data_IF_003902517044
#
_entry.id   IF_003902517044
#
_cell.length_a   1.000
_cell.length_b   1.000
_cell.length_c   1.000
_cell.angle_alpha   90.00
_cell.angle_beta   90.00
_cell.angle_gamma   90.00
#
_symmetry.space_group_name_H-M   'P 1'
#
loop_
_entity.id
_entity.type
_entity.pdbx_description
1 polymer ?
#
# COMPACT_ATOMS: atom_id res chain seq x y z
N UNK A 1 46.63 -2.22 53.51
CA UNK A 1 46.15 -0.83 53.24
C UNK A 1 44.69 -1.06 52.33
N UNK A 2 43.45 -0.17 52.44
CA UNK A 2 42.40 -0.41 51.68
C UNK A 2 42.00 -0.60 50.14
N UNK A 3 41.68 -1.92 49.80
CA UNK A 3 41.26 -1.67 48.01
C UNK A 3 39.94 -1.10 48.04
N UNK A 4 39.89 0.66 47.59
CA UNK A 4 38.11 0.47 47.48
C UNK A 4 38.07 0.14 46.16
N UNK A 5 36.66 -0.45 46.46
CA UNK A 5 35.27 -0.95 44.89
C UNK A 5 34.50 0.16 44.82
N UNK A 6 34.91 0.91 44.06
CA UNK A 6 33.98 1.87 42.92
C UNK A 6 32.79 1.10 42.70
N UNK A 7 31.12 0.99 42.99
CA UNK A 7 30.55 0.56 42.67
C UNK A 7 29.45 1.68 41.61
N UNK A 8 30.06 1.86 40.42
CA UNK A 8 29.10 2.78 39.60
C UNK A 8 27.54 2.18 39.40
N UNK A 9 26.58 3.55 40.16
CA UNK A 9 25.74 3.14 39.77
C UNK A 9 25.15 3.63 38.50
N UNK A 10 24.80 2.65 37.19
CA UNK A 10 23.62 3.06 36.61
C UNK A 10 22.80 3.06 36.80
N UNK A 11 22.69 4.57 36.81
CA UNK A 11 20.49 4.87 36.65
C UNK A 11 20.04 4.14 35.15
N UNK A 12 19.61 3.67 35.74
CA UNK A 12 18.70 3.20 34.44
C UNK A 12 17.49 4.29 34.46
N UNK A 13 17.73 5.70 33.82
CA UNK A 13 16.81 6.04 33.51
C UNK A 13 15.11 5.79 32.53
N UNK A 14 13.89 6.10 32.91
CA UNK A 14 12.94 4.98 32.48
C UNK A 14 13.00 5.75 31.14
N UNK A 15 12.47 4.80 30.06
CA UNK A 15 12.55 4.92 28.84
C UNK A 15 10.93 5.46 29.02
N UNK A 16 10.68 6.53 28.62
CA UNK A 16 10.02 6.85 28.08
C UNK A 16 9.10 6.77 27.45
N UNK A 17 8.37 5.32 27.13
CA UNK A 17 7.67 5.11 25.77
C UNK A 17 6.43 5.97 25.92
N UNK A 18 6.47 7.13 25.21
CA UNK A 18 5.54 7.58 24.73
C UNK A 18 4.38 6.77 24.07
N UNK A 19 3.69 6.71 24.56
CA UNK A 19 2.20 6.23 24.73
C UNK A 19 1.62 6.84 23.62
N UNK A 20 1.88 6.47 22.25
CA UNK A 20 1.67 7.23 20.65
C UNK A 20 0.06 7.77 21.07
N UNK A 21 -0.53 8.75 21.46
CA UNK A 21 -1.72 9.17 21.22
C UNK A 21 -2.34 9.03 20.19
N UNK A 22 -4.00 7.88 20.45
CA UNK A 22 -4.50 7.83 19.47
C UNK A 22 -4.98 8.57 18.21
N UNK A 23 -4.43 8.68 17.06
CA UNK A 23 -4.03 9.73 15.85
C UNK A 23 -5.83 9.75 15.35
N UNK A 24 -6.19 11.31 15.70
CA UNK A 24 -8.28 11.05 15.74
C UNK A 24 -8.43 10.23 13.83
N UNK A 25 -9.57 10.11 13.53
CA UNK A 25 -9.93 10.04 12.49
C UNK A 25 -11.22 11.00 11.76
N UNK A 26 -10.44 11.53 10.24
CA UNK A 26 -10.91 12.53 10.11
C UNK A 26 -12.15 12.07 9.04
N UNK A 27 -12.17 10.96 8.70
CA UNK A 27 -13.66 10.77 8.35
C UNK A 27 -14.10 9.95 8.62
N UNK A 28 -15.44 10.33 9.22
CA UNK A 28 -16.45 9.48 10.02
C UNK A 28 -16.76 7.72 9.50
N UNK A 29 -16.84 7.62 8.23
CA UNK A 29 -16.88 6.71 7.31
C UNK A 29 -15.97 6.03 7.70
N UNK A 30 -14.54 6.21 8.07
CA UNK A 30 -13.89 5.13 8.07
C UNK A 30 -13.48 4.62 9.44
N UNK A 31 -14.17 5.65 10.54
CA UNK A 31 -14.49 5.10 12.02
C UNK A 31 -15.62 3.34 11.73
N UNK A 32 -16.38 3.41 10.81
CA UNK A 32 -16.73 1.94 10.10
C UNK A 32 -16.15 1.26 9.54
N UNK A 33 -14.82 1.22 9.27
CA UNK A 33 -13.59 0.24 8.76
C UNK A 33 -13.13 -0.42 10.37
N UNK A 34 -12.31 -1.50 10.24
CA UNK A 34 -11.87 -2.21 11.29
C UNK A 34 -10.26 -1.87 10.46
N UNK A 35 -9.54 -1.64 11.42
CA UNK A 35 -7.93 -1.82 11.36
C UNK A 35 -7.71 -2.76 10.68
N UNK A 36 -6.95 -2.74 9.89
CA UNK A 36 -5.76 -4.20 9.22
C UNK A 36 -4.88 -3.81 8.89
N UNK A 37 -4.01 -5.03 8.91
CA UNK A 37 -2.26 -4.94 8.19
C UNK A 37 -2.24 -4.65 6.61
N UNK A 38 -1.25 -3.88 6.24
CA UNK A 38 -1.22 -4.19 5.17
C UNK A 38 -0.90 -5.52 4.31
N UNK A 39 -0.50 -6.35 5.20
CA UNK A 39 -0.13 -8.18 4.41
C UNK A 39 -1.56 -8.99 4.60
N UNK A 40 -2.44 -8.46 5.78
CA UNK A 40 -3.51 -9.14 5.45
C UNK A 40 -4.53 -8.50 4.54
N UNK A 41 -4.88 -7.31 4.37
CA UNK A 41 -5.68 -7.14 2.82
C UNK A 41 -4.64 -6.98 1.69
N UNK A 42 -3.56 -7.22 1.91
CA UNK A 42 -2.63 -7.53 0.27
C UNK A 42 -3.27 -9.40 0.44
N UNK A 43 -3.06 -9.97 1.24
CA UNK A 43 -3.79 -11.33 1.26
C UNK A 43 -5.07 -11.67 0.72
N UNK A 44 -5.81 -10.70 1.22
CA UNK A 44 -7.26 -10.91 0.80
C UNK A 44 -7.44 -10.37 -0.29
N UNK A 45 -6.57 -9.50 -1.12
CA UNK A 45 -7.01 -9.14 -2.60
C UNK A 45 -6.20 -10.21 -2.99
N UNK A 46 -5.35 -10.90 -2.78
CA UNK A 46 -4.76 -11.92 -3.92
C UNK A 46 -5.87 -13.00 -4.47
N UNK A 47 -5.80 -13.48 -5.81
CA UNK A 47 -6.86 -14.13 -6.27
C UNK A 47 -7.00 -15.80 -4.92
N UNK A 48 -8.34 -16.53 -5.09
CA UNK A 48 -8.51 -17.66 -4.52
C UNK A 48 -7.56 -18.79 -5.59
N UNK A 49 -7.32 -19.69 -5.38
CA UNK A 49 -6.74 -20.78 -6.85
C UNK A 49 -8.09 -20.20 -7.94
N UNK A 50 -9.17 -20.64 -7.97
CA UNK A 50 -10.50 -20.96 -8.90
C UNK A 50 -10.82 -19.35 -9.53
N UNK A 51 -10.20 -18.86 -8.95
CA UNK A 51 -10.38 -16.94 -9.53
C UNK A 51 -9.87 -17.07 -10.86
N UNK A 52 -10.15 -17.09 -11.65
CA UNK A 52 -10.16 -16.45 -13.44
C UNK A 52 -8.84 -15.08 -12.87
N UNK A 53 -9.34 -14.04 -13.18
CA UNK A 53 -9.30 -12.98 -13.09
C UNK A 53 -9.51 -11.97 -12.64
N UNK A 54 -8.91 -10.77 -12.50
CA UNK A 54 -9.38 -9.32 -11.55
C UNK A 54 -10.20 -8.95 -12.18
N UNK A 55 -11.50 -8.46 -11.72
CA UNK A 55 -12.92 -8.08 -12.16
C UNK A 55 -13.15 -6.92 -11.42
N UNK A 56 -14.19 -5.98 -11.86
CA UNK A 56 -14.72 -4.72 -11.54
C UNK A 56 -14.91 -4.87 -10.43
N UNK A 57 -15.88 -6.19 -9.74
CA UNK A 57 -16.51 -6.52 -8.73
C UNK A 57 -15.52 -7.43 -7.69
N UNK A 58 -14.30 -6.89 -8.34
CA UNK A 58 -13.95 -8.84 -7.23
C UNK A 58 -13.35 -7.69 -5.67
N UNK A 59 -13.88 -8.99 -4.76
CA UNK A 59 -14.26 -8.25 -3.46
C UNK A 59 -14.98 -6.93 -3.26
N UNK A 60 -15.80 -6.77 -4.35
CA UNK A 60 -17.02 -5.52 -4.07
C UNK A 60 -17.73 -5.52 -2.30
N UNK A 61 -18.24 -6.78 -1.92
CA UNK A 61 -18.72 -6.78 -0.79
C UNK A 61 -17.94 -7.24 0.22
N UNK A 62 -16.78 -6.73 0.59
CA UNK A 62 -15.61 -6.92 1.96
C UNK A 62 -16.27 -5.72 2.52
N UNK A 63 -16.32 -6.36 4.06
CA UNK A 63 -16.96 -4.85 4.83
C UNK A 63 -15.43 -3.96 5.43
N UNK A 64 -14.77 -4.03 4.91
CA UNK A 64 -13.40 -3.98 5.47
C UNK A 64 -13.26 -2.43 4.37
N UNK A 65 -13.47 -2.64 3.06
CA UNK A 65 -13.69 -1.45 2.45
C UNK A 65 -14.74 -0.84 1.57
N UNK A 66 -15.06 0.69 1.67
CA UNK A 66 -15.47 1.46 1.33
C UNK A 66 -15.46 1.94 0.12
N UNK A 67 -16.38 1.81 -1.20
CA UNK A 67 -15.88 1.87 -2.33
C UNK A 67 -16.74 3.33 -2.72
N UNK A 68 -15.73 3.95 -3.31
CA UNK A 68 -16.46 5.47 -3.74
C UNK A 68 -17.14 5.50 -4.76
N UNK A 69 -16.88 4.46 -5.90
CA UNK A 69 -17.46 4.74 -7.16
C UNK A 69 -18.48 3.47 -6.55
N UNK A 70 -19.73 3.57 -7.87
CA UNK A 70 -20.74 3.15 -8.12
C UNK A 70 -20.45 1.57 -8.84
N UNK A 71 -19.50 1.91 -9.71
CA UNK A 71 -19.02 0.58 -10.57
C UNK A 71 -17.30 1.00 -10.95
N UNK A 72 -17.11 1.18 -12.59
CA UNK A 72 -15.73 1.48 -12.90
C UNK A 72 -16.44 2.74 -13.12
N UNK A 73 -15.22 3.78 -13.82
CA UNK A 73 -15.48 5.28 -14.63
C UNK A 73 -14.17 4.47 -15.57
N UNK A 74 -14.99 4.66 -16.84
CA UNK A 74 -13.98 4.81 -17.63
C UNK A 74 -13.82 6.36 -18.04
N UNK A 75 -12.53 6.64 -18.69
CA UNK A 75 -11.98 7.82 -19.66
C UNK A 75 -11.35 7.66 -20.71
N UNK A 76 -11.66 8.76 -21.43
CA UNK A 76 -10.97 8.90 -22.66
C UNK A 76 -9.60 9.55 -22.55
N UNK A 77 -8.40 8.90 -22.56
CA UNK A 77 -7.06 9.93 -22.38
C UNK A 77 -6.68 11.22 -23.51
N UNK A 78 -5.91 11.94 -23.82
CA UNK A 78 -5.73 12.93 -24.95
C UNK A 78 -5.07 12.23 -26.19
N UNK A 79 -4.31 11.29 -25.78
CA UNK A 79 -3.75 9.92 -27.07
C UNK A 79 -4.86 9.27 -27.44
N UNK A 80 -6.34 9.28 -27.27
CA UNK A 80 -6.99 8.58 -27.63
C UNK A 80 -7.57 6.87 -27.04
N UNK A 81 -6.38 6.56 -26.30
CA UNK A 81 -6.55 5.27 -25.37
C UNK A 81 -7.48 5.61 -24.58
N UNK A 82 -8.09 4.14 -23.72
CA UNK A 82 -8.95 4.07 -22.34
C UNK A 82 -8.18 4.43 -21.43
N UNK A 83 -8.98 4.89 -20.34
CA UNK A 83 -8.65 4.52 -18.64
C UNK A 83 -9.71 4.05 -17.88
N UNK A 84 -9.86 3.00 -17.50
CA UNK A 84 -10.79 2.72 -16.73
C UNK A 84 -10.44 2.56 -15.11
N UNK A 85 -11.13 2.99 -13.90
CA UNK A 85 -10.57 2.82 -12.23
C UNK A 85 -12.15 2.46 -11.75
N UNK A 86 -11.64 1.80 -10.97
CA UNK A 86 -12.26 2.08 -9.73
C UNK A 86 -12.11 2.50 -8.17
N UNK A 87 -12.55 3.43 -7.65
CA UNK A 87 -11.91 3.48 -6.35
C UNK A 87 -12.48 3.13 -4.97
N UNK A 88 -11.70 2.45 -3.94
CA UNK A 88 -11.94 2.04 -2.44
C UNK A 88 -11.04 2.52 -1.91
N UNK A 89 -12.09 2.64 -0.50
CA UNK A 89 -11.01 2.85 0.55
C UNK A 89 -10.96 2.10 1.60
N UNK A 90 -9.37 1.93 2.59
CA UNK A 90 -9.50 0.91 3.53
C UNK A 90 -8.71 1.58 4.42
N UNK A 91 -9.10 1.35 5.58
CA UNK A 91 -8.27 1.53 7.01
C UNK A 91 -6.86 0.76 7.87
N UNK A 92 -5.87 1.19 6.63
CA UNK A 92 -5.30 0.01 6.79
C UNK A 92 -3.71 0.63 7.49
N UNK A 93 -3.04 0.17 7.94
CA UNK A 93 -1.20 0.39 8.85
C UNK A 93 -0.54 -0.74 8.11
N UNK A 94 0.75 -0.62 8.33
CA UNK A 94 2.56 -1.10 8.39
C UNK A 94 2.91 -1.36 9.64
N UNK A 95 2.64 -2.67 10.40
CA UNK A 95 3.69 -2.68 11.49
C UNK A 95 2.86 -2.10 12.88
N UNK A 96 1.71 -1.72 12.68
CA UNK A 96 1.36 -0.07 13.71
C UNK A 96 1.48 1.08 13.22
N UNK A 97 1.92 1.28 12.05
CA UNK A 97 1.92 2.82 11.83
C UNK A 97 0.92 3.38 10.68
N UNK A 98 0.50 4.39 11.23
CA UNK A 98 -1.06 4.79 9.87
C UNK A 98 -0.08 6.24 9.61
N UNK A 99 -0.46 6.23 7.93
CA UNK A 99 -0.51 7.19 7.58
C UNK A 99 -1.38 8.56 8.30
N UNK A 100 -0.55 9.58 8.55
CA UNK A 100 -1.28 10.84 8.93
C UNK A 100 -1.54 12.08 7.91
N UNK A 101 -2.17 12.87 8.36
CA UNK A 101 -2.34 14.07 7.79
C UNK A 101 -2.53 15.25 8.46
N UNK A 102 -1.64 16.34 8.67
CA UNK A 102 -1.98 17.61 9.57
C UNK A 102 -2.84 18.22 9.04
N UNK A 103 -4.20 18.79 9.52
CA UNK A 103 -4.98 19.73 9.59
C UNK A 103 -5.73 20.47 10.82
N UNK A 104 -4.97 21.36 11.18
CA UNK A 104 -5.09 21.73 12.49
C UNK A 104 -4.60 21.21 13.70
N UNK A 105 -4.68 19.66 13.69
CA UNK A 105 -4.29 18.63 14.04
C UNK A 105 -3.70 17.15 13.37
N UNK A 106 -3.13 16.36 13.89
CA UNK A 106 -3.23 15.19 13.36
C UNK A 106 -3.92 14.26 13.02
N UNK A 107 -4.24 13.73 11.95
CA UNK A 107 -4.91 12.50 11.49
C UNK A 107 -4.70 11.79 11.07
N UNK A 108 -5.33 10.27 10.77
CA UNK A 108 -5.01 9.31 10.75
C UNK A 108 -5.87 9.06 8.80
N UNK A 109 -5.02 9.21 7.96
CA UNK A 109 -5.64 8.87 6.51
C UNK A 109 -5.70 7.14 5.96
N UNK A 110 -6.84 6.99 5.03
CA UNK A 110 -7.32 5.92 4.73
C UNK A 110 -6.13 5.42 3.42
N UNK A 111 -6.12 4.48 3.34
CA UNK A 111 -5.67 3.34 1.66
C UNK A 111 -6.45 3.58 0.85
N UNK A 112 -5.74 4.27 -0.21
CA UNK A 112 -6.81 3.93 -0.99
C UNK A 112 -6.45 2.43 -1.70
N UNK A 113 -7.65 1.88 -2.37
CA UNK A 113 -7.68 0.66 -3.47
C UNK A 113 -8.33 0.79 -4.71
N UNK A 114 -7.24 1.14 -5.50
CA UNK A 114 -7.41 1.48 -7.15
C UNK A 114 -7.40 0.35 -7.96
N UNK A 115 -8.43 -0.02 -8.42
CA UNK A 115 -8.20 -0.72 -9.79
C UNK A 115 -8.38 -0.04 -10.62
N UNK A 116 -7.23 -0.21 -11.72
CA UNK A 116 -7.16 0.05 -12.69
C UNK A 116 -7.17 -0.85 -14.47
N UNK A 117 -7.79 -0.40 -15.55
CA UNK A 117 -7.77 -1.29 -16.86
C UNK A 117 -7.36 -0.36 -17.95
N UNK A 118 -6.95 -0.67 -18.86
CA UNK A 118 -6.83 0.23 -19.93
C UNK A 118 -8.72 0.44 -20.39
N UNK A 119 -9.32 -0.73 -21.15
CA UNK A 119 -10.85 -0.73 -21.50
C UNK A 119 -12.03 -1.45 -20.56
N UNK A 120 -12.74 -0.82 -20.09
CA UNK A 120 -13.79 -1.08 -18.42
C UNK A 120 -14.30 -2.87 -19.16
N UNK A 121 -14.34 -3.14 -20.33
CA UNK A 121 -14.87 -4.48 -20.52
C UNK A 121 -13.76 -5.63 -20.66
N UNK A 122 -12.40 -5.21 -20.35
CA UNK A 122 -11.48 -5.90 -20.33
C UNK A 122 -11.41 -6.37 -18.84
N UNK A 123 -11.64 -5.71 -18.01
CA UNK A 123 -11.63 -6.52 -16.42
C UNK A 123 -10.14 -5.20 -16.39
N UNK A 124 -9.67 -5.72 -14.98
CA UNK A 124 -8.96 -4.90 -13.92
C UNK A 124 -7.41 -5.87 -14.22
N UNK A 125 -6.33 -4.57 -15.06
CA UNK A 125 -5.13 -5.04 -14.86
C UNK A 125 -3.98 -4.91 -13.44
N UNK A 126 -4.70 -3.86 -12.77
CA UNK A 126 -3.88 -3.90 -11.88
C UNK A 126 -4.89 -3.40 -10.40
N UNK A 127 -4.03 -3.65 -9.35
CA UNK A 127 -5.14 -3.11 -8.62
C UNK A 127 -3.76 -2.53 -7.32
N UNK A 128 -4.05 -1.55 -7.51
CA UNK A 128 -2.89 -0.31 -6.07
C UNK A 128 -2.94 -0.22 -4.66
N UNK A 129 -2.44 -0.27 -3.92
CA UNK A 129 -2.38 0.03 -2.66
C UNK A 129 -1.87 1.21 -2.21
N UNK A 130 -2.00 2.03 -1.53
CA UNK A 130 -1.45 3.50 -0.73
C UNK A 130 -2.04 4.43 0.13
N UNK A 131 -0.77 4.85 1.04
CA UNK A 131 -2.04 5.77 1.83
C UNK A 131 -2.52 7.22 0.62
N UNK A 132 -3.51 7.45 0.88
CA UNK A 132 -4.09 8.63 0.30
C UNK A 132 -5.85 9.24 1.14
N UNK A 133 -6.03 10.21 0.50
CA UNK A 133 -6.77 11.57 0.76
C UNK A 133 -7.82 10.57 -0.27
N UNK A 134 -9.21 10.72 -0.23
CA UNK A 134 -9.90 10.08 -1.22
C UNK A 134 -11.19 11.57 -1.91
N UNK A 135 -10.78 12.25 -1.21
CA UNK A 135 -11.60 13.75 -1.91
C UNK A 135 -10.84 14.53 -2.63
N UNK A 136 -9.43 14.15 -2.69
CA UNK A 136 -8.77 14.89 -3.79
C UNK A 136 -7.99 14.15 -4.96
N UNK A 137 -8.24 13.80 -5.72
CA UNK A 137 -8.07 13.53 -6.68
C UNK A 137 -6.60 13.91 -7.00
N UNK A 138 -5.82 12.40 -7.00
CA UNK A 138 -4.58 12.42 -6.92
C UNK A 138 -3.52 12.45 -5.64
N UNK A 139 -4.42 12.95 -4.60
CA UNK A 139 -3.32 12.87 -3.15
C UNK A 139 -3.01 11.64 -2.65
N UNK A 140 -1.98 11.34 -3.60
CA UNK A 140 -0.94 10.19 -2.50
C UNK A 140 -0.57 10.80 -1.01
N UNK A 141 -0.77 10.19 -0.06
CA UNK A 141 0.32 10.71 0.65
C UNK A 141 1.81 11.36 0.45
N UNK A 142 1.60 12.60 0.24
CA UNK A 142 3.08 13.37 -0.05
C UNK A 142 2.65 15.15 0.11
N UNK A 143 3.96 15.31 0.98
CA UNK A 143 3.97 17.19 0.85
C UNK A 143 4.39 16.98 2.57
N UNK A 144 4.10 18.39 2.55
CA UNK A 144 4.65 18.78 4.42
C UNK A 144 3.85 18.16 5.26
N UNK A 145 2.48 18.26 4.69
CA UNK A 145 1.23 18.10 5.68
C UNK A 145 1.10 16.74 5.63
N UNK A 146 1.57 15.82 5.30
CA UNK A 146 2.06 14.31 5.24
C UNK A 146 2.80 13.84 6.00
N UNK A 147 2.83 12.61 7.22
CA UNK A 147 3.22 11.81 7.74
C UNK A 147 3.35 10.42 8.03
N UNK A 148 4.02 9.27 7.24
CA UNK A 148 4.50 7.94 7.54
C UNK A 148 3.55 7.69 6.21
N UNK A 149 3.86 8.22 4.76
CA UNK A 149 3.43 7.71 3.39
C UNK A 149 4.49 6.79 3.30
N UNK A 150 5.89 6.44 3.77
CA UNK A 150 6.64 5.69 2.96
C UNK A 150 6.47 4.26 3.74
N UNK A 151 6.51 2.87 3.38
CA UNK A 151 6.62 1.70 4.07
C UNK A 151 7.18 0.38 3.38
N UNK A 152 7.61 -0.33 4.11
CA UNK A 152 8.21 -1.60 3.51
C UNK A 152 7.30 -2.50 3.92
N UNK A 153 6.53 -3.20 2.90
CA UNK A 153 5.62 -4.35 2.95
C UNK A 153 6.02 -6.02 3.16
N UNK A 154 7.40 -6.23 3.56
CA UNK A 154 7.85 -7.06 3.61
C UNK A 154 7.20 -7.94 5.14
N UNK A 155 7.43 -7.38 5.86
CA UNK A 155 7.77 -7.95 7.04
C UNK A 155 5.68 -7.98 7.53
N UNK A 156 5.10 -7.40 6.88
CA UNK A 156 3.44 -6.96 7.03
C UNK A 156 2.94 -8.45 6.07
N UNK A 157 4.06 -8.49 4.95
CA UNK A 157 3.08 -9.81 4.18
C UNK A 157 3.79 -11.27 4.82
N UNK A 158 4.68 -11.30 5.74
CA UNK A 158 5.00 -12.60 6.21
C UNK A 158 4.90 -12.68 7.35
N UNK A 159 3.85 -11.96 8.25
CA UNK A 159 3.42 -12.07 9.00
C UNK A 159 1.53 -12.43 8.67
N UNK A 160 1.31 -11.89 7.74
CA UNK A 160 0.10 -13.09 6.83
C UNK A 160 0.27 -14.03 6.16
N UNK A 161 1.63 -14.50 6.31
CA UNK A 161 1.92 -16.01 5.12
C UNK A 161 1.72 -15.85 3.83
N UNK A 162 2.35 -14.44 3.58
CA UNK A 162 2.83 -14.43 2.15
C UNK A 162 4.01 -14.43 1.90
N UNK A 163 4.49 -15.88 0.75
CA UNK A 163 5.66 -15.37 0.90
C UNK A 163 6.43 -14.57 -0.46
N UNK A 164 7.83 -14.09 -1.17
CA UNK A 164 7.68 -12.88 -2.04
C UNK A 164 8.92 -13.21 -2.21
N UNK A 165 8.96 -13.64 -3.92
CA UNK A 165 10.75 -13.78 -4.57
C UNK A 165 10.87 -12.78 -5.33
N UNK A 166 11.81 -11.65 -5.50
CA UNK A 166 12.27 -10.88 -6.17
C UNK A 166 12.77 -11.47 -8.02
N UNK A 167 12.32 -10.78 -8.96
CA UNK A 167 12.34 -11.45 -9.79
C UNK A 167 12.83 -10.41 -10.68
N UNK A 168 12.52 -9.08 -10.46
CA UNK A 168 13.49 -7.59 -10.94
C UNK A 168 13.43 -6.42 -10.44
N UNK A 169 14.21 -5.55 -11.09
CA UNK A 169 14.08 -4.16 -10.28
C UNK A 169 14.35 -2.96 -10.94
N UNK A 170 13.59 -2.01 -11.60
CA UNK A 170 13.99 -0.44 -12.14
C UNK A 170 14.42 0.49 -10.83
N UNK A 171 16.10 0.85 -10.74
CA UNK A 171 16.22 1.68 -10.09
C UNK A 171 16.31 3.17 -10.65
N UNK A 172 15.53 4.39 -10.47
CA UNK A 172 16.01 5.12 -11.41
C UNK A 172 16.47 6.13 -10.75
N UNK A 173 16.99 6.45 -9.26
CA UNK A 173 17.29 7.18 -7.82
C UNK A 173 17.13 6.92 -6.86
N UNK A 174 18.02 7.05 -5.76
CA UNK A 174 18.04 6.42 -4.41
C UNK A 174 16.89 6.23 -3.62
N UNK A 175 15.74 7.49 -3.73
CA UNK A 175 14.33 7.26 -3.74
C UNK A 175 13.12 7.05 -4.48
N UNK A 176 13.95 6.53 -5.77
CA UNK A 176 12.90 6.46 -6.89
C UNK A 176 13.18 4.92 -7.67
N UNK A 177 12.42 4.08 -7.00
CA UNK A 177 12.05 2.66 -7.77
C UNK A 177 11.16 1.88 -8.05
N UNK A 178 10.94 1.22 -8.77
CA UNK A 178 10.04 -0.53 -8.72
C UNK A 178 10.83 -1.66 -8.50
N UNK A 179 10.19 -2.43 -8.11
CA UNK A 179 10.78 -3.39 -7.73
C UNK A 179 9.56 -4.58 -7.92
N UNK A 180 9.71 -5.97 -8.29
CA UNK A 180 8.83 -6.69 -8.79
C UNK A 180 9.23 -8.02 -7.86
N UNK A 181 7.53 -8.63 -7.61
CA UNK A 181 8.14 -9.97 -6.81
C UNK A 181 6.85 -11.13 -7.12
N UNK A 182 7.35 -12.40 -7.15
CA UNK A 182 6.19 -13.21 -7.42
C UNK A 182 6.22 -13.34 -5.72
N UNK A 183 4.53 -13.42 -5.23
CA UNK A 183 3.77 -13.75 -4.01
C UNK A 183 2.92 -14.74 -4.32
N UNK A 184 3.06 -15.95 -3.04
CA UNK A 184 2.61 -16.87 -3.21
C UNK A 184 2.12 -16.84 -1.56
N UNK A 185 1.08 -17.62 -1.38
CA UNK A 185 -0.06 -17.84 0.10
C UNK A 185 -0.73 -19.28 -0.42
N UNK A 186 -0.89 -19.40 0.40
CA UNK A 186 -1.43 -20.80 1.12
C UNK A 186 -3.27 -20.47 0.60
N UNK A 187 -3.80 -21.55 -0.34
CA UNK A 187 -5.25 -21.24 -0.65
C UNK A 187 -5.22 -20.13 -1.95
N UNK A 188 -3.88 -19.16 -2.41
CA UNK A 188 -4.62 -18.06 -3.00
C UNK A 188 -3.57 -18.71 -4.27
N UNK A 189 -3.89 -18.12 -5.67
CA UNK A 189 -2.96 -18.02 -6.91
C UNK A 189 -2.18 -17.27 -6.34
N UNK A 190 -0.76 -17.29 -7.04
CA UNK A 190 0.48 -16.51 -7.35
C UNK A 190 0.36 -15.56 -8.15
N UNK A 191 0.95 -14.17 -7.78
CA UNK A 191 0.38 -13.27 -8.28
C UNK A 191 1.87 -12.27 -8.65
N UNK A 192 2.04 -11.68 -9.46
CA UNK A 192 2.94 -10.11 -9.53
C UNK A 192 2.74 -9.16 -8.06
N UNK A 193 3.66 -8.48 -7.43
CA UNK A 193 3.23 -7.84 -6.36
C UNK A 193 4.77 -6.76 -6.28
N UNK A 194 4.31 -5.57 -7.23
CA UNK A 194 5.15 -4.83 -7.16
C UNK A 194 5.36 -3.24 -6.19
N UNK A 195 6.60 -3.06 -5.96
CA UNK A 195 6.50 -2.43 -4.59
C UNK A 195 7.43 -0.85 -5.32
N UNK A 196 7.03 0.17 -5.45
CA UNK A 196 7.28 1.13 -5.90
C UNK A 196 7.33 2.66 -5.16
N UNK A 197 8.44 3.41 -5.34
CA UNK A 197 8.83 4.38 -4.03
C UNK A 197 8.95 5.48 -5.04
N UNK A 198 8.11 6.84 -5.41
CA UNK A 198 8.67 8.42 -5.57
C UNK A 198 8.93 9.09 -4.75
N UNK A 199 10.38 9.54 -4.88
CA UNK A 199 10.78 11.15 -4.38
C UNK A 199 11.56 12.00 -5.01
N UNK A 200 10.71 13.16 -4.58
CA UNK A 200 11.62 14.55 -5.01
C UNK A 200 11.43 15.55 -4.01
N UNK A 201 11.27 17.18 -4.35
CA UNK A 201 11.46 18.28 -3.37
C UNK A 201 10.32 18.05 -2.71
N UNK A 202 8.87 17.61 -3.12
CA UNK A 202 7.78 18.03 -2.43
C UNK A 202 7.84 17.00 -1.18
N UNK A 203 8.56 15.62 -1.02
CA UNK A 203 8.48 14.90 -0.29
C UNK A 203 8.63 13.25 -1.27
N UNK A 204 8.34 12.09 -0.18
CA UNK A 204 7.99 10.68 -1.13
C UNK A 204 6.88 10.35 -1.00
N UNK A 205 6.43 9.02 -1.14
CA UNK A 205 5.74 8.76 -1.33
C UNK A 205 5.93 6.90 -2.12
N UNK A 206 5.47 5.87 -1.34
CA UNK A 206 5.14 4.61 -1.70
C UNK A 206 4.18 3.90 -2.16
N UNK A 207 4.09 2.88 -3.18
CA UNK A 207 2.42 2.40 -3.80
C UNK A 207 2.83 0.59 -3.75
N UNK A 208 2.02 -0.22 -3.14
CA UNK A 208 1.86 -1.45 -3.84
C UNK A 208 1.36 -2.12 -4.42
N UNK A 209 0.97 -2.43 -5.25
CA UNK A 209 0.27 -3.27 -6.82
C UNK A 209 0.58 -4.44 -7.04
N UNK A 210 -0.96 -4.97 -7.02
CA UNK A 210 -1.03 -6.74 -7.56
C UNK A 210 -1.45 -6.70 -8.91
N UNK A 211 -0.48 -7.81 -9.51
CA UNK A 211 -1.23 -7.20 -10.92
C UNK A 211 -0.84 -9.23 -11.07
N UNK A 212 -1.43 -10.11 -12.29
CA UNK A 212 -1.40 -11.73 -12.26
C UNK A 212 -0.82 -11.72 -12.61
N UNK A 213 -0.71 -12.97 -12.28
CA UNK A 213 0.58 -13.67 -13.01
C UNK A 213 0.88 -14.07 -14.30
N UNK A 214 1.44 -13.59 -15.09
CA UNK A 214 1.86 -13.54 -16.73
C UNK A 214 3.09 -14.55 -17.04
N UNK A 215 3.71 -13.87 -18.05
CA UNK A 215 5.46 -13.95 -18.26
C UNK A 215 6.26 -13.20 -17.59
N UNK A 216 6.84 -14.01 -17.10
CA UNK A 216 8.14 -13.31 -15.73
C UNK A 216 8.85 -11.97 -16.91
N UNK A 217 9.62 -12.16 -18.06
CA UNK A 217 10.71 -12.08 -18.67
C UNK A 217 8.94 -10.15 -19.07
N UNK A 218 8.25 -10.74 -19.60
CA UNK A 218 7.27 -9.26 -20.08
C UNK A 218 6.96 -8.57 -18.89
N UNK A 219 7.21 -9.53 -17.78
CA UNK A 219 6.73 -8.20 -16.53
C UNK A 219 7.79 -7.63 -16.70
N UNK A 220 9.15 -8.05 -16.46
CA UNK A 220 10.03 -7.49 -16.28
C UNK A 220 10.58 -6.10 -17.39
N UNK A 221 10.45 -6.81 -18.42
CA UNK A 221 10.35 -5.83 -19.92
C UNK A 221 9.71 -4.56 -19.41
N UNK A 222 8.36 -4.72 -19.19
CA UNK A 222 7.48 -3.52 -18.73
C UNK A 222 7.87 -2.70 -18.10
N UNK A 223 8.55 -3.26 -16.87
CA UNK A 223 8.66 -2.47 -15.82
C UNK A 223 10.20 -1.54 -15.88
N UNK A 224 10.88 -2.05 -16.71
CA UNK A 224 12.05 -1.77 -17.22
C UNK A 224 11.96 -0.56 -18.26
N UNK A 225 10.11 -0.04 -18.60
CA UNK A 225 9.90 0.82 -19.53
C UNK A 225 9.49 0.60 -20.92
N UNK A 226 9.98 -0.58 -21.02
CA UNK A 226 10.32 -1.22 -22.55
C UNK A 226 10.28 -0.31 -23.73
N UNK A 227 11.10 -0.41 -24.07
CA UNK A 227 10.93 -0.04 -25.80
C UNK A 227 11.18 -1.22 -26.79
#
# INVERSE_FOLDING_TARGET
MKKMILFGFLALGPFMVAKSENVTVQYPALLKLKQQELGQLIFKFMPNKDDQNFSWNYRANDPNVIWMDKSYIETKLDDGTYYSSRKGIARVNVLGVKGKYLDHKEYEIPWAIIFEGTVGKFGVDTISFYPAMPERDGDICFGEGFRDCEFSPFKSLTKAGISYKKICERQLSAGNFEKAYILSANKKKSVYGVWGASSGSGGSSNTFKLIQLGNEKEMCKNLMGGL
#
